data_IF_317498999048
#
_entry.id   IF_317498999048
#
_cell.length_a   1.000
_cell.length_b   1.000
_cell.length_c   1.000
_cell.angle_alpha   90.00
_cell.angle_beta   90.00
_cell.angle_gamma   90.00
#
_symmetry.space_group_name_H-M   'P 1'
#
loop_
_entity.id
_entity.type
_entity.pdbx_description
1 polymer ?
#
# COMPACT_ATOMS: atom_id res chain seq x y z
N UNK A 1 51.65 12.72 -16.35
CA UNK A 1 50.32 13.14 -16.41
C UNK A 1 49.98 12.76 -14.99
N UNK A 2 49.49 13.27 -14.12
CA UNK A 2 48.24 12.88 -13.37
C UNK A 2 47.48 13.52 -13.48
N UNK A 3 46.25 12.23 -13.64
CA UNK A 3 44.57 11.97 -14.12
C UNK A 3 44.07 12.92 -12.87
N UNK A 4 43.35 14.14 -13.58
CA UNK A 4 42.18 14.52 -12.62
C UNK A 4 41.00 13.42 -12.44
N UNK A 5 41.21 12.93 -11.46
CA UNK A 5 39.80 12.39 -10.81
C UNK A 5 38.87 13.42 -10.29
N UNK A 6 38.38 13.30 -11.37
CA UNK A 6 36.94 14.73 -11.18
C UNK A 6 35.84 13.44 -9.76
N UNK A 7 35.69 14.30 -9.39
CA UNK A 7 34.61 13.94 -8.17
C UNK A 7 33.41 13.55 -9.17
N UNK A 8 32.84 12.63 -8.75
CA UNK A 8 31.56 12.28 -9.28
C UNK A 8 30.30 12.97 -8.63
N UNK A 9 29.88 13.34 -9.60
CA UNK A 9 28.67 14.46 -8.72
C UNK A 9 27.84 13.45 -7.93
N UNK A 10 27.84 13.95 -6.32
CA UNK A 10 26.92 13.35 -5.57
C UNK A 10 25.26 12.86 -5.86
N UNK A 11 25.29 11.53 -5.75
CA UNK A 11 23.91 11.13 -6.07
C UNK A 11 22.73 12.26 -5.02
N UNK A 12 21.25 13.06 -5.49
CA UNK A 12 20.76 13.41 -4.33
C UNK A 12 20.40 12.45 -3.45
N UNK A 13 20.65 11.31 -3.86
CA UNK A 13 19.95 10.25 -2.77
C UNK A 13 20.80 9.44 -1.81
N UNK A 14 22.39 10.11 -2.53
CA UNK A 14 23.35 9.65 -1.27
C UNK A 14 23.16 10.44 0.11
N UNK A 15 22.51 10.41 0.66
CA UNK A 15 22.48 11.11 2.17
C UNK A 15 23.01 10.63 3.62
N UNK A 16 23.83 11.91 3.97
CA UNK A 16 23.78 11.65 5.96
C UNK A 16 23.76 12.55 6.29
N UNK A 17 22.66 12.48 7.35
CA UNK A 17 22.80 13.51 8.54
C UNK A 17 23.62 13.66 9.21
N UNK A 18 23.52 14.40 10.11
CA UNK A 18 24.55 15.02 11.25
C UNK A 18 24.15 14.24 12.38
N UNK A 19 24.43 13.53 13.07
CA UNK A 19 23.92 13.13 14.78
C UNK A 19 23.26 14.04 15.20
N UNK A 20 22.17 13.41 15.83
CA UNK A 20 21.44 14.27 16.89
C UNK A 20 20.53 13.19 17.36
N UNK A 21 19.87 13.92 19.07
CA UNK A 21 18.90 13.06 19.47
C UNK A 21 17.40 13.48 18.98
N UNK A 22 16.71 12.31 18.93
CA UNK A 22 15.34 12.14 18.01
C UNK A 22 15.05 11.25 19.00
N UNK A 23 13.35 11.04 19.70
CA UNK A 23 12.68 10.46 20.19
C UNK A 23 12.41 9.17 19.29
N UNK A 24 12.05 8.18 19.91
CA UNK A 24 12.33 6.82 19.03
C UNK A 24 11.84 5.41 19.67
N UNK A 25 10.64 4.86 19.50
CA UNK A 25 9.91 3.60 19.46
C UNK A 25 10.48 2.35 19.22
N UNK A 26 11.05 1.92 19.81
CA UNK A 26 11.50 0.74 19.18
C UNK A 26 10.53 -0.51 18.87
N UNK A 27 10.36 -1.04 17.90
CA UNK A 27 9.11 -1.74 17.23
C UNK A 27 10.02 -3.07 17.10
N UNK A 28 8.76 -4.16 17.25
CA UNK A 28 9.16 -5.65 17.22
C UNK A 28 7.55 -6.51 17.07
N UNK A 29 8.00 -7.52 16.12
CA UNK A 29 6.49 -8.46 16.63
C UNK A 29 5.59 -7.94 16.03
N UNK A 30 4.38 -8.10 17.28
CA UNK A 30 3.25 -7.79 17.29
C UNK A 30 3.11 -6.03 17.15
N UNK A 31 3.63 -5.33 17.57
CA UNK A 31 4.34 -4.28 17.78
C UNK A 31 4.03 -3.25 16.80
N UNK A 32 4.71 -3.77 15.79
CA UNK A 32 3.98 -3.42 14.37
C UNK A 32 2.56 -3.14 14.12
N UNK A 33 1.94 -4.12 14.30
CA UNK A 33 0.65 -4.08 14.20
C UNK A 33 0.32 -3.18 15.19
N UNK A 34 0.15 -3.21 16.26
CA UNK A 34 -0.01 -1.94 17.15
C UNK A 34 -0.02 -0.73 16.85
N UNK A 35 1.18 -0.57 16.49
CA UNK A 35 1.93 1.16 16.56
C UNK A 35 1.36 1.21 15.34
N UNK A 36 1.45 0.73 13.70
CA UNK A 36 2.03 1.08 12.21
C UNK A 36 0.76 1.14 12.13
N UNK A 37 0.10 -0.26 11.86
CA UNK A 37 -1.26 -0.40 11.31
C UNK A 37 -2.40 0.42 12.44
N UNK A 38 -2.45 0.79 13.21
CA UNK A 38 -3.34 1.24 13.90
C UNK A 38 -3.15 3.05 14.29
N UNK A 39 -2.00 3.41 13.28
CA UNK A 39 -2.24 5.10 12.92
C UNK A 39 -2.27 4.57 11.09
N UNK A 40 -1.97 3.90 10.66
CA UNK A 40 -2.51 4.07 9.24
C UNK A 40 -4.33 3.88 9.59
N UNK A 41 -4.85 3.05 10.25
CA UNK A 41 -6.27 2.76 10.19
C UNK A 41 -6.80 4.17 10.88
N UNK A 42 -5.75 5.20 11.61
CA UNK A 42 -6.54 6.25 12.39
C UNK A 42 -6.14 7.65 11.30
N UNK A 43 -5.39 7.27 10.23
CA UNK A 43 -4.90 8.42 9.46
C UNK A 43 -6.09 9.39 8.75
N UNK A 44 -6.01 10.74 8.65
CA UNK A 44 -6.64 11.56 8.59
C UNK A 44 -6.59 12.53 7.19
N UNK A 45 -5.26 12.25 6.71
CA UNK A 45 -4.95 13.24 5.85
C UNK A 45 -4.25 12.45 4.62
N UNK A 46 -3.33 11.65 4.55
CA UNK A 46 -2.17 10.86 3.70
C UNK A 46 -1.59 9.49 4.94
N UNK A 47 -1.46 8.59 3.55
CA UNK A 47 -0.78 7.23 4.03
C UNK A 47 0.12 7.26 2.65
N UNK A 48 1.24 7.10 2.97
CA UNK A 48 2.61 6.94 2.22
C UNK A 48 3.52 5.67 2.45
N UNK A 49 3.36 4.67 1.73
CA UNK A 49 4.00 3.31 1.62
C UNK A 49 5.13 3.30 1.09
N UNK A 50 6.31 2.94 1.21
CA UNK A 50 7.55 2.53 0.85
C UNK A 50 7.80 1.01 0.83
N UNK A 51 7.99 -0.20 0.27
CA UNK A 51 8.40 -1.55 0.46
C UNK A 51 8.89 -2.48 -0.63
N UNK A 52 9.20 -3.67 -0.35
CA UNK A 52 9.52 -4.21 -1.47
C UNK A 52 8.79 -4.94 -1.77
N UNK A 53 7.67 -6.02 -1.04
CA UNK A 53 7.02 -6.91 -1.39
C UNK A 53 5.33 -6.56 -0.91
N UNK A 54 4.44 -6.45 -1.37
CA UNK A 54 2.86 -5.89 -1.12
C UNK A 54 2.13 -7.28 -1.47
N UNK A 55 1.92 -7.47 -0.03
CA UNK A 55 0.82 -8.64 0.29
C UNK A 55 -0.62 -8.17 1.06
N UNK A 56 -1.42 -9.07 0.36
CA UNK A 56 -2.93 -9.27 1.78
C UNK A 56 -2.32 -9.25 2.95
N UNK A 57 -2.89 -8.32 3.28
CA UNK A 57 -3.00 -8.45 5.10
C UNK A 57 -4.18 -8.23 6.29
N UNK A 58 -4.73 -9.01 6.92
CA UNK A 58 -5.23 -9.27 7.63
C UNK A 58 -5.53 -8.78 8.74
N UNK A 59 -6.67 -7.07 9.01
CA UNK A 59 -6.28 -6.34 10.94
C UNK A 59 -7.89 -7.24 11.10
N UNK A 60 -7.86 -7.43 12.74
CA UNK A 60 -8.67 -7.21 13.52
C UNK A 60 -10.15 -6.44 13.18
N UNK A 61 -11.22 -6.90 13.31
CA UNK A 61 -12.45 -5.77 12.70
C UNK A 61 -13.18 -5.86 14.75
N UNK A 62 -12.47 -4.26 14.47
CA UNK A 62 -13.37 -4.40 16.32
C UNK A 62 -14.79 -3.44 16.14
N UNK A 63 -15.31 -4.08 14.73
CA UNK A 63 -16.79 -2.80 14.25
C UNK A 63 -18.06 -3.90 15.43
N UNK A 64 -18.99 -2.79 15.80
CA UNK A 64 -20.18 -3.79 16.64
C UNK A 64 -20.76 -4.10 15.36
N UNK A 65 -21.06 -5.34 14.92
CA UNK A 65 -21.78 -5.79 14.22
C UNK A 65 -23.65 -6.13 14.27
N UNK A 66 -24.52 -5.38 13.71
CA UNK A 66 -25.62 -5.76 14.01
C UNK A 66 -26.14 -7.20 14.34
N UNK A 67 -26.68 -7.74 15.35
CA UNK A 67 -27.13 -8.90 15.00
C UNK A 67 -25.93 -9.99 15.53
N UNK A 68 -24.78 -9.82 15.28
CA UNK A 68 -23.60 -11.13 15.21
C UNK A 68 -23.02 -11.03 16.99
N UNK A 69 -23.94 -11.76 17.65
CA UNK A 69 -23.54 -12.08 18.98
C UNK A 69 -21.79 -11.94 19.09
N UNK A 70 -20.93 -11.48 19.76
CA UNK A 70 -19.62 -11.16 19.67
C UNK A 70 -19.41 -12.98 20.82
N UNK A 71 -19.29 -13.67 19.67
CA UNK A 71 -18.86 -14.75 20.13
C UNK A 71 -16.96 -15.09 21.17
N UNK A 72 -17.71 -14.81 22.31
CA UNK A 72 -16.42 -14.34 23.61
C UNK A 72 -15.04 -15.28 23.10
N UNK A 73 -14.07 -14.65 22.16
CA UNK A 73 -12.52 -15.56 22.59
C UNK A 73 -12.27 -15.61 20.93
N UNK A 74 -13.10 -15.23 19.76
CA UNK A 74 -12.35 -14.85 18.55
C UNK A 74 -12.59 -13.98 17.84
N UNK A 75 -11.01 -12.94 17.43
CA UNK A 75 -11.45 -11.70 16.92
C UNK A 75 -11.74 -12.09 15.23
N UNK A 76 -12.85 -10.93 14.83
CA UNK A 76 -12.77 -11.26 13.51
C UNK A 76 -11.83 -10.49 12.81
N UNK A 77 -11.85 -10.34 11.85
CA UNK A 77 -10.96 -9.89 10.61
C UNK A 77 -11.30 -9.87 9.11
N UNK A 78 -10.79 -8.58 8.59
CA UNK A 78 -11.12 -8.40 7.55
C UNK A 78 -10.01 -7.87 6.85
N UNK A 79 -9.85 -7.43 5.26
CA UNK A 79 -8.72 -6.90 4.47
C UNK A 79 -8.39 -5.56 4.88
N UNK A 80 -7.09 -5.44 4.78
CA UNK A 80 -6.70 -4.17 4.95
C UNK A 80 -7.43 -3.31 3.86
N UNK A 81 -7.55 -3.64 2.71
CA UNK A 81 -8.20 -2.64 1.84
C UNK A 81 -9.32 -2.49 2.18
N UNK A 82 -10.10 -2.72 2.27
CA UNK A 82 -11.51 -2.74 2.87
C UNK A 82 -11.29 -1.36 3.78
N UNK A 83 -10.30 -1.15 4.66
CA UNK A 83 -9.91 0.00 5.61
C UNK A 83 -9.39 1.14 4.64
N UNK A 84 -8.42 0.95 3.71
CA UNK A 84 -7.82 1.78 3.02
C UNK A 84 -9.13 2.35 2.06
N UNK A 85 -10.05 1.89 1.66
CA UNK A 85 -11.08 1.80 0.95
C UNK A 85 -11.71 3.19 1.51
N UNK A 86 -12.16 2.87 2.90
CA UNK A 86 -12.74 4.05 3.93
C UNK A 86 -12.01 4.85 3.82
N UNK A 87 -11.11 4.68 4.09
CA UNK A 87 -9.62 6.20 4.10
C UNK A 87 -9.72 7.16 2.83
N UNK A 88 -9.53 6.60 1.73
CA UNK A 88 -9.74 6.71 0.24
C UNK A 88 -11.16 7.80 0.08
N UNK A 89 -12.35 7.33 0.47
CA UNK A 89 -14.03 7.43 0.71
C UNK A 89 -13.85 8.96 1.30
N UNK A 90 -12.74 8.91 2.55
CA UNK A 90 -13.16 10.21 3.22
C UNK A 90 -11.99 11.11 2.92
N UNK A 91 -11.21 10.81 2.03
CA UNK A 91 -10.67 11.86 1.42
C UNK A 91 -8.80 11.75 1.48
N UNK A 92 -8.57 10.77 2.24
CA UNK A 92 -7.23 10.42 2.82
C UNK A 92 -6.39 10.34 1.07
N UNK A 93 -5.18 10.93 1.64
CA UNK A 93 -4.46 10.69 -0.08
C UNK A 93 -3.27 9.08 0.45
N UNK A 94 -3.63 8.53 -0.52
CA UNK A 94 -3.28 6.88 -0.37
C UNK A 94 -2.11 6.38 -1.47
N UNK A 95 -0.64 6.64 -1.23
CA UNK A 95 0.58 6.11 -1.64
C UNK A 95 0.97 5.05 -1.64
N UNK A 96 1.28 3.65 -2.59
CA UNK A 96 2.41 3.03 -2.43
C UNK A 96 3.35 2.97 -3.54
N UNK A 97 4.69 2.90 -3.20
CA UNK A 97 5.89 2.96 -4.10
C UNK A 97 6.00 1.47 -3.91
N UNK A 98 6.75 0.01 -4.37
CA UNK A 98 6.90 -1.03 -4.67
C UNK A 98 8.27 -1.70 -5.39
N UNK A 99 8.89 -2.52 -5.21
CA UNK A 99 9.35 -3.10 -6.04
C UNK A 99 9.10 -4.05 -7.01
N UNK A 100 8.02 -5.05 -6.64
CA UNK A 100 7.49 -6.08 -7.01
C UNK A 100 5.66 -6.29 -7.93
N UNK A 101 5.76 -6.60 -8.02
CA UNK A 101 3.61 -6.87 -8.58
C UNK A 101 3.56 -7.13 -7.22
N UNK A 102 2.56 -6.64 -6.92
CA UNK A 102 1.57 -7.37 -5.77
C UNK A 102 0.94 -8.42 -5.58
N UNK A 103 1.29 -9.35 -4.79
CA UNK A 103 0.95 -10.70 -4.73
C UNK A 103 -0.54 -11.25 -5.41
N UNK A 104 -0.45 -12.28 -5.62
CA UNK A 104 -2.08 -12.35 -6.25
C UNK A 104 -3.64 -12.61 -5.20
N UNK A 105 -3.49 -12.94 -4.23
CA UNK A 105 -4.26 -12.70 -2.75
C UNK A 105 -4.65 -10.75 -2.68
N UNK A 106 -3.63 -10.41 -3.35
CA UNK A 106 -3.55 -8.53 -2.83
C UNK A 106 -4.59 -8.35 -4.33
N UNK A 107 -4.04 -8.40 -5.03
CA UNK A 107 -4.68 -8.20 -6.52
C UNK A 107 -6.19 -8.53 -6.80
N UNK A 108 -6.44 -10.08 -6.15
CA UNK A 108 -7.76 -10.32 -5.94
C UNK A 108 -8.90 -9.48 -4.91
N UNK A 109 -8.52 -9.01 -4.13
CA UNK A 109 -8.94 -8.26 -3.19
C UNK A 109 -8.89 -6.72 -2.90
N UNK A 110 -8.12 -6.42 -3.88
CA UNK A 110 -8.34 -5.15 -4.71
C UNK A 110 -9.05 -5.08 -5.38
N UNK A 111 -9.40 -5.97 -6.46
CA UNK A 111 -10.26 -5.98 -7.71
C UNK A 111 -11.91 -5.56 -6.85
N UNK A 112 -11.82 -6.59 -5.58
CA UNK A 112 -13.46 -6.32 -5.05
C UNK A 112 -13.40 -5.19 -4.15
N UNK A 113 -12.42 -3.70 -4.30
CA UNK A 113 -12.70 -2.37 -3.92
C UNK A 113 -12.64 -1.25 -5.46
N UNK A 114 -13.53 -1.25 -6.11
CA UNK A 114 -13.19 -0.41 -7.31
C UNK A 114 -13.35 1.17 -6.89
N UNK A 115 -13.94 1.50 -5.68
CA UNK A 115 -13.41 2.78 -5.27
C UNK A 115 -12.28 3.02 -4.62
N UNK A 116 -11.53 2.08 -4.26
CA UNK A 116 -9.85 2.18 -4.03
C UNK A 116 -9.23 2.38 -4.79
N UNK A 117 -9.46 1.81 -6.47
CA UNK A 117 -8.51 1.80 -7.40
C UNK A 117 -8.57 2.97 -8.10
N UNK A 118 -9.58 4.28 -7.50
CA UNK A 118 -9.35 5.65 -8.05
C UNK A 118 -9.04 6.70 -6.79
N UNK A 119 -8.72 5.97 -5.38
CA UNK A 119 -8.11 7.06 -4.25
C UNK A 119 -6.60 6.09 -3.97
N UNK A 120 -6.09 4.89 -4.37
CA UNK A 120 -4.86 4.30 -4.25
C UNK A 120 -4.00 4.26 -5.37
N UNK A 121 -2.77 5.50 -5.30
CA UNK A 121 -2.03 5.03 -6.14
C UNK A 121 -1.14 4.40 -5.98
N UNK A 122 -0.77 3.39 -6.62
CA UNK A 122 0.20 2.46 -6.85
C UNK A 122 1.54 2.83 -7.86
N UNK A 123 2.57 2.94 -7.30
CA UNK A 123 3.98 2.80 -8.78
C UNK A 123 4.80 1.43 -8.27
N UNK A 124 5.64 1.37 -9.15
CA UNK A 124 6.58 0.36 -9.22
C UNK A 124 8.24 0.73 -9.53
N UNK A 125 9.18 0.51 -8.57
CA UNK A 125 10.52 0.55 -9.20
C UNK A 125 11.34 -0.40 -8.45
N UNK A 126 11.86 -1.01 -9.37
CA UNK A 126 12.85 -2.20 -8.84
C UNK A 126 13.83 -1.77 -7.86
N UNK A 127 14.36 -0.66 -7.36
CA UNK A 127 14.82 -0.39 -7.05
C UNK A 127 14.30 -0.12 -5.17
N UNK A 128 13.50 -0.18 -5.14
CA UNK A 128 12.62 0.09 -4.04
C UNK A 128 13.34 -0.57 -3.21
N UNK A 129 13.89 -0.44 -1.91
CA UNK A 129 14.04 -1.79 -0.83
C UNK A 129 13.63 -1.14 0.47
N UNK A 130 13.48 0.12 0.71
CA UNK A 130 12.90 0.91 2.09
C UNK A 130 11.43 -0.01 2.69
N UNK A 131 11.73 -0.02 3.76
CA UNK A 131 10.14 0.02 4.64
C UNK A 131 9.93 0.95 4.82
N UNK A 132 8.80 2.16 4.40
CA UNK A 132 8.57 3.03 5.13
C UNK A 132 7.14 2.88 5.38
N UNK A 133 6.18 4.12 6.53
CA UNK A 133 5.01 3.90 6.38
C UNK A 133 5.34 5.50 7.11
N UNK A 134 4.70 6.58 6.10
CA UNK A 134 4.20 8.12 6.44
C UNK A 134 2.84 8.14 6.83
N UNK A 135 2.57 8.63 7.86
CA UNK A 135 1.15 8.45 8.22
C UNK A 135 0.82 10.23 8.62
N UNK A 136 -0.11 11.02 7.77
CA UNK A 136 -0.76 12.27 7.95
C UNK A 136 0.95 13.32 8.13
N UNK A 137 1.88 13.02 7.31
CA UNK A 137 3.25 14.06 7.49
C UNK A 137 3.71 14.09 8.75
N UNK A 138 3.15 13.00 10.34
CA UNK A 138 3.34 13.39 11.52
C UNK A 138 3.83 11.89 12.19
N UNK A 139 4.02 10.87 11.74
CA UNK A 139 4.38 9.87 11.76
C UNK A 139 5.01 9.12 10.79
N UNK A 140 6.48 8.72 10.99
CA UNK A 140 7.19 7.86 10.35
C UNK A 140 7.25 6.41 11.23
N UNK A 141 7.12 5.41 10.44
CA UNK A 141 7.62 4.50 10.32
C UNK A 141 8.64 3.70 9.83
N UNK A 142 10.08 3.38 9.75
CA UNK A 142 11.25 2.35 9.04
C UNK A 142 11.93 1.71 10.25
N UNK A 143 12.04 0.40 9.00
CA UNK A 143 12.04 -0.81 9.54
C UNK A 143 12.30 -1.71 8.76
N UNK A 144 12.49 -2.97 8.72
CA UNK A 144 13.02 -4.28 7.72
C UNK A 144 11.78 -5.16 7.24
N UNK A 145 10.27 -4.73 8.05
CA UNK A 145 8.64 -5.38 7.82
C UNK A 145 8.58 -4.77 6.54
N UNK A 146 7.78 -5.79 5.48
CA UNK A 146 7.41 -5.43 4.54
C UNK A 146 6.29 -5.31 4.47
N UNK A 147 4.70 -4.71 3.75
CA UNK A 147 3.94 -5.01 3.86
C UNK A 147 2.91 -6.17 3.22
N UNK A 148 3.15 -7.00 4.67
CA UNK A 148 2.66 -7.98 4.27
C UNK A 148 1.99 -8.56 6.13
N UNK A 149 0.84 -9.62 5.79
CA UNK A 149 0.57 -10.23 6.98
C UNK A 149 1.89 -10.67 7.92
N UNK A 150 2.78 -11.24 7.59
CA UNK A 150 3.54 -11.41 8.18
C UNK A 150 4.75 -10.90 8.93
N UNK A 151 4.93 -9.15 8.32
CA UNK A 151 5.40 -8.11 8.74
C UNK A 151 4.72 -7.28 9.34
N UNK A 152 3.68 -6.80 9.26
CA UNK A 152 2.99 -5.63 9.68
C UNK A 152 1.71 -6.06 10.07
N UNK A 153 1.01 -7.07 9.72
CA UNK A 153 -0.58 -7.74 10.01
C UNK A 153 -0.84 -8.45 10.98
N UNK A 154 -1.67 -8.64 11.72
CA UNK A 154 -2.07 -9.52 12.74
C UNK A 154 -2.04 -10.96 12.81
N UNK A 155 -0.87 -11.36 12.36
CA UNK A 155 -0.29 -12.66 12.68
C UNK A 155 0.76 -13.24 13.87
N UNK A 156 -0.41 -14.24 14.33
CA UNK A 156 0.33 -14.96 15.45
C UNK A 156 1.80 -15.09 15.70
N UNK A 157 2.26 -15.71 16.76
CA UNK A 157 4.01 -15.10 16.79
C UNK A 157 4.91 -16.44 16.55
N UNK A 158 3.96 -17.78 16.48
CA UNK A 158 4.50 -18.76 15.44
C UNK A 158 4.38 -18.30 14.04
N UNK A 159 4.10 -17.72 13.63
CA UNK A 159 3.81 -17.42 11.67
C UNK A 159 4.03 -15.74 11.31
N UNK A 160 4.28 -15.05 12.46
CA UNK A 160 4.61 -13.59 11.90
C UNK A 160 6.92 -13.47 12.01
N UNK A 161 6.59 -12.93 11.03
CA UNK A 161 8.58 -12.89 10.60
C UNK A 161 9.29 -12.34 11.97
N UNK A 162 10.45 -12.24 11.90
CA UNK A 162 11.17 -11.08 13.21
C UNK A 162 11.84 -10.30 12.54
N UNK A 163 11.21 -9.43 12.93
CA UNK A 163 11.29 -7.44 11.62
C UNK A 163 11.39 -6.53 13.23
N UNK A 164 12.22 -5.85 12.85
CA UNK A 164 12.78 -4.57 13.83
C UNK A 164 12.15 -3.32 12.85
N UNK A 165 11.55 -2.52 13.32
CA UNK A 165 11.61 -0.92 13.37
C UNK A 165 12.17 0.13 14.56
N UNK A 166 11.92 1.18 13.94
CA UNK A 166 11.32 2.67 14.57
C UNK A 166 10.24 3.04 14.30
N UNK A 167 9.54 3.68 15.47
CA UNK A 167 8.80 4.49 14.64
C UNK A 167 8.60 6.32 15.44
N UNK A 168 8.76 7.12 14.88
CA UNK A 168 9.29 8.71 15.68
C UNK A 168 8.00 9.57 14.48
N UNK A 169 7.89 10.69 15.49
CA UNK A 169 7.26 11.87 15.05
C UNK A 169 8.68 12.95 14.64
N UNK A 170 9.47 12.87 14.80
CA UNK A 170 10.51 13.36 14.86
C UNK A 170 10.08 13.99 13.55
N UNK A 171 10.20 15.59 13.07
CA UNK A 171 10.23 16.26 12.56
C UNK A 171 11.53 16.49 10.58
N UNK A 172 12.40 16.57 11.70
CA UNK A 172 13.49 16.41 10.46
C UNK A 172 13.95 15.57 9.56
N UNK A 173 13.68 14.42 10.47
CA UNK A 173 13.31 12.88 9.94
C UNK A 173 12.67 12.36 9.13
N UNK A 174 11.39 12.85 9.41
CA UNK A 174 10.21 12.94 8.60
C UNK A 174 10.35 13.83 7.23
N UNK A 175 11.28 14.98 7.05
CA UNK A 175 11.45 15.85 5.94
C UNK A 175 12.13 15.08 5.08
N UNK A 176 13.44 14.21 5.77
CA UNK A 176 14.10 13.88 4.80
C UNK A 176 13.48 12.64 4.33
N UNK A 177 12.78 11.78 4.57
CA UNK A 177 12.83 10.75 3.83
C UNK A 177 10.92 10.98 3.76
N UNK A 178 10.80 12.03 3.55
CA UNK A 178 9.37 12.42 2.78
C UNK A 178 10.04 12.66 1.34
N UNK A 179 11.35 13.50 1.45
CA UNK A 179 12.00 13.95 0.46
C UNK A 179 12.27 12.92 -0.29
N UNK A 180 13.27 11.48 0.18
CA UNK A 180 13.30 11.00 -0.76
C UNK A 180 12.66 10.03 -1.41
N UNK A 181 11.53 10.28 -0.52
CA UNK A 181 10.22 8.85 -1.12
C UNK A 181 9.45 9.76 -2.44
N UNK A 182 9.40 11.28 -1.89
CA UNK A 182 8.39 11.75 -3.14
C UNK A 182 9.42 12.06 -4.53
N UNK A 183 10.95 12.13 -4.01
CA UNK A 183 12.03 12.08 -5.25
C UNK A 183 12.14 11.20 -5.78
N UNK A 184 12.01 9.61 -5.55
CA UNK A 184 11.75 8.59 -6.27
C UNK A 184 10.47 8.23 -6.93
N UNK A 185 9.35 8.58 -6.07
CA UNK A 185 7.97 8.64 -6.44
C UNK A 185 7.43 9.43 -7.63
N UNK A 186 8.20 10.73 -8.04
CA UNK A 186 8.41 11.29 -9.45
C UNK A 186 9.00 11.20 -10.38
N UNK A 187 10.09 10.01 -10.11
CA UNK A 187 10.92 9.57 -11.15
C UNK A 187 12.26 10.59 -11.41
N UNK A 188 12.40 11.31 -10.31
CA UNK A 188 14.25 12.02 -10.32
C UNK A 188 15.08 10.96 -10.52
N UNK A 189 15.15 9.95 -10.10
CA UNK A 189 15.91 9.18 -10.49
C UNK A 189 16.08 8.03 -11.53
N UNK A 190 14.98 8.53 -12.64
CA UNK A 190 14.75 7.51 -13.29
C UNK A 190 15.63 7.84 -14.80
N UNK A 191 16.07 8.94 -14.80
CA UNK A 191 17.03 9.77 -15.91
C UNK A 191 17.91 8.86 -16.14
N UNK A 192 18.62 8.82 -15.19
CA UNK A 192 19.92 8.66 -14.98
C UNK A 192 20.00 6.56 -14.69
N UNK A 193 18.82 6.34 -14.26
CA UNK A 193 18.72 4.87 -14.31
C UNK A 193 19.36 4.00 -15.37
N UNK A 194 20.53 3.22 -14.86
CA UNK A 194 20.83 1.59 -15.33
C UNK A 194 20.02 0.64 -15.99
N UNK A 195 19.34 0.79 -14.78
CA UNK A 195 18.04 -0.71 -14.67
C UNK A 195 16.83 -0.02 -15.49
N UNK A 196 16.37 1.42 -16.27
CA UNK A 196 15.85 0.88 -16.81
C UNK A 196 14.90 0.52 -17.57
N UNK A 197 15.79 0.24 -18.39
CA UNK A 197 15.49 -1.47 -19.44
C UNK A 197 14.69 -2.33 -18.73
N UNK A 198 14.58 -3.03 -17.37
CA UNK A 198 14.00 -3.94 -16.82
C UNK A 198 12.93 -3.09 -16.11
N UNK A 199 12.84 -1.40 -15.93
CA UNK A 199 11.38 -0.95 -15.20
C UNK A 199 10.10 -1.63 -16.02
N UNK A 200 9.08 -1.89 -15.59
CA UNK A 200 7.73 -2.62 -16.34
C UNK A 200 7.50 -1.17 -16.24
N UNK A 201 7.14 -0.02 -15.89
CA UNK A 201 6.75 1.48 -16.08
C UNK A 201 7.39 2.06 -15.72
N UNK A 202 9.00 3.49 -16.01
CA UNK A 202 9.37 4.35 -15.80
C UNK A 202 8.75 5.06 -14.96
N UNK A 203 9.26 5.59 -14.17
CA UNK A 203 8.19 6.75 -13.02
C UNK A 203 8.03 8.01 -13.32
N UNK A 204 8.95 8.45 -14.44
CA UNK A 204 9.03 9.90 -14.72
C UNK A 204 7.88 9.79 -16.11
N UNK A 205 7.77 9.03 -16.27
CA UNK A 205 6.31 8.58 -17.69
C UNK A 205 5.00 8.47 -16.66
N UNK A 206 3.97 9.59 -17.82
CA UNK A 206 2.72 9.47 -17.14
C UNK A 206 2.25 8.31 -17.18
N UNK A 207 1.60 7.69 -15.99
CA UNK A 207 0.84 6.57 -15.67
C UNK A 207 -0.17 6.13 -17.48
N UNK A 208 -0.36 5.48 -18.13
CA UNK A 208 -1.59 5.83 -18.67
C UNK A 208 -2.46 5.29 -18.36
N UNK A 209 -4.20 5.52 -18.57
CA UNK A 209 -5.20 5.59 -18.12
C UNK A 209 -5.60 3.80 -18.10
N UNK A 210 -6.32 3.48 -16.96
CA UNK A 210 -6.55 2.07 -16.94
C UNK A 210 -7.19 2.24 -18.61
N UNK A 211 -7.24 0.75 -19.07
CA UNK A 211 -7.74 0.33 -20.71
C UNK A 211 -9.38 0.29 -19.77
N UNK A 212 -10.43 0.69 -21.09
CA UNK A 212 -12.12 0.92 -21.37
C UNK A 212 -12.39 -0.49 -21.54
N UNK A 213 -12.99 -0.57 -19.85
CA UNK A 213 -13.90 -1.93 -20.03
C UNK A 213 -14.64 -2.17 -21.25
N UNK A 214 -14.31 -2.91 -22.12
CA UNK A 214 -14.98 -3.87 -23.07
C UNK A 214 -16.96 -3.38 -23.24
N UNK A 215 -17.28 -2.85 -24.46
CA UNK A 215 -18.59 -3.11 -24.04
C UNK A 215 -19.55 -4.30 -23.50
N UNK A 216 -20.34 -4.37 -22.55
CA UNK A 216 -21.24 -5.66 -21.73
C UNK A 216 -21.78 -6.48 -23.06
N UNK A 217 -22.00 -7.16 -23.43
CA UNK A 217 -22.17 -7.97 -24.25
C UNK A 217 -24.07 -7.74 -24.44
N UNK A 218 -24.59 -7.30 -25.11
CA UNK A 218 -26.06 -6.63 -25.35
C UNK A 218 -26.98 -8.01 -25.30
N UNK A 219 -27.36 -7.83 -24.06
CA UNK A 219 -28.26 -9.26 -23.49
C UNK A 219 -29.53 -9.17 -25.04
N UNK A 220 -29.50 -10.11 -26.05
CA UNK A 220 -30.65 -10.39 -27.11
C UNK A 220 -32.04 -10.93 -26.04
N UNK A 221 -33.06 -9.63 -26.03
CA UNK A 221 -33.78 -9.58 -25.43
C UNK A 221 -34.65 -11.52 -26.13
N UNK A 222 -34.72 -11.99 -25.64
CA UNK A 222 -35.58 -13.47 -25.60
C UNK A 222 -37.21 -13.41 -25.91
N UNK A 223 -37.43 -13.97 -26.98
CA UNK A 223 -39.07 -13.34 -28.07
C UNK A 223 -39.62 -13.98 -26.74
N UNK A 224 -40.37 -13.42 -25.98
CA UNK A 224 -41.66 -13.92 -24.89
C UNK A 224 -42.36 -14.72 -25.86
N UNK A 225 -42.40 -16.50 -25.47
CA UNK A 225 -42.91 -17.59 -26.02
C UNK A 225 -44.31 -17.30 -25.61
N UNK A 226 -45.48 -17.19 -25.93
CA UNK A 226 -46.81 -17.06 -26.48
C UNK A 226 -47.55 -18.27 -25.63
N UNK A 227 -48.18 -17.96 -24.45
CA UNK A 227 -48.72 -18.94 -23.73
C UNK A 227 -49.62 -19.85 -24.04
N UNK A 228 -50.06 -21.24 -23.31
CA UNK A 228 -50.39 -22.07 -24.24
C UNK A 228 -52.09 -21.81 -23.96
N UNK A 229 -52.59 -22.03 -24.45
CA UNK A 229 -54.30 -22.03 -23.85
C UNK A 229 -54.80 -23.00 -23.34
N UNK A 230 -55.55 -22.83 -22.61
CA UNK A 230 -56.76 -23.62 -21.10
C UNK A 230 -57.57 -24.58 -21.96
N UNK A 231 -57.49 -25.70 -22.20
CA UNK A 231 -58.29 -26.60 -22.66
C UNK A 231 -59.97 -26.32 -21.80
N UNK A 232 -61.07 -26.42 -23.01
CA UNK A 232 -62.58 -26.52 -22.41
C UNK A 232 -63.00 -27.47 -21.69
N UNK A 233 -63.45 -27.46 -20.41
CA UNK A 233 -64.23 -29.01 -20.12
C UNK A 233 -65.83 -29.05 -20.66
N UNK A 234 -66.06 -30.40 -21.06
CA UNK A 234 -67.28 -30.46 -21.54
C UNK A 234 -68.30 -31.15 -20.07
#
# INVERSE_FOLDING_TARGET
MAGRGGARPSSPVDRVTSPRSAAVELVAGRGHYQRVIAAVLAAETSVWIGTANVKELLIEDHRAAPGRRRTVGRAAYRSILAALAELAGRGVELRILHAERPSRPFAAAFAEHPGLAAGLAMRLCPRVHWKVVVVDGALLYLGSANWTGAGLGARGSGRRNFELGIVTDDGPLLDEVQGLYDRVWRGGECAGCKLRTTCPQPLDRPVAPPPTPAPAPRLTRARRGAAPRAPRRR
#
